data_IF_694329745620
#
_entry.id   IF_694329745620
#
_cell.length_a   1.000
_cell.length_b   1.000
_cell.length_c   1.000
_cell.angle_alpha   90.00
_cell.angle_beta   90.00
_cell.angle_gamma   90.00
#
_symmetry.space_group_name_H-M   'P 1'
#
loop_
_entity.id
_entity.type
_entity.pdbx_description
1 polymer ?
#
# COMPACT_ATOMS: atom_id res chain seq x y z
N UNK A 1 -26.49 21.41 26.13
CA UNK A 1 -26.40 20.33 25.68
C UNK A 1 -25.34 20.52 24.49
N UNK A 2 -24.88 21.94 24.41
CA UNK A 2 -23.15 21.87 23.84
C UNK A 2 -22.12 21.81 24.63
N UNK A 3 -22.54 21.77 25.74
CA UNK A 3 -20.94 21.38 26.55
C UNK A 3 -20.37 20.07 26.75
N UNK A 4 -21.70 19.76 26.36
CA UNK A 4 -21.23 17.83 26.44
C UNK A 4 -20.91 17.38 25.35
N UNK A 5 -21.23 17.75 24.01
CA UNK A 5 -20.54 17.45 23.06
C UNK A 5 -19.08 18.00 22.66
N UNK A 6 -18.68 19.56 23.35
CA UNK A 6 -17.62 19.80 23.42
C UNK A 6 -16.65 19.09 23.99
N UNK A 7 -17.04 18.68 25.08
CA UNK A 7 -16.33 17.80 26.25
C UNK A 7 -16.20 16.31 25.57
N UNK A 8 -16.75 15.92 24.90
CA UNK A 8 -16.84 14.39 24.05
C UNK A 8 -15.87 14.84 22.99
N UNK A 9 -16.04 15.53 22.13
CA UNK A 9 -15.40 15.88 21.28
C UNK A 9 -13.60 15.95 21.89
N UNK A 10 -13.13 16.82 22.70
CA UNK A 10 -12.16 17.05 23.49
C UNK A 10 -11.85 15.95 24.21
N UNK A 11 -12.36 14.94 24.73
CA UNK A 11 -12.06 13.09 24.88
C UNK A 11 -11.73 12.71 23.55
N UNK A 12 -12.79 11.93 22.96
CA UNK A 12 -12.69 11.22 21.73
C UNK A 12 -11.63 11.37 20.89
N UNK A 13 -11.88 12.81 20.29
CA UNK A 13 -11.23 13.14 19.39
C UNK A 13 -9.77 13.84 19.54
N UNK A 14 -9.69 15.18 20.55
CA UNK A 14 -8.24 15.67 20.83
C UNK A 14 -7.66 14.82 21.69
N UNK A 15 -8.14 14.03 22.74
CA UNK A 15 -7.58 12.74 23.13
C UNK A 15 -6.80 11.83 22.45
N UNK A 16 -7.26 11.41 21.48
CA UNK A 16 -6.14 10.54 20.35
C UNK A 16 -5.68 11.42 20.60
N UNK A 17 -5.25 12.78 19.61
CA UNK A 17 -4.26 13.28 19.08
C UNK A 17 -3.48 13.27 20.18
N UNK A 18 -3.89 13.84 21.61
CA UNK A 18 -2.53 13.66 22.71
C UNK A 18 -2.15 12.20 22.96
N UNK A 19 -2.89 11.21 22.62
CA UNK A 19 -2.49 10.08 22.92
C UNK A 19 -1.47 9.89 21.82
N UNK A 20 -1.20 10.53 20.87
CA UNK A 20 -0.21 10.36 19.64
C UNK A 20 1.01 10.28 19.93
N UNK A 21 1.64 8.56 19.30
CA UNK A 21 3.12 8.29 19.45
C UNK A 21 3.67 8.85 18.00
N UNK A 22 5.01 9.15 18.18
CA UNK A 22 6.06 9.25 17.12
C UNK A 22 6.26 7.93 16.91
N UNK A 23 5.95 6.76 17.37
CA UNK A 23 6.06 5.19 17.06
C UNK A 23 5.12 4.48 16.22
N UNK A 24 4.02 5.85 16.41
CA UNK A 24 2.64 4.97 15.28
C UNK A 24 3.13 5.66 14.04
N UNK A 25 3.82 6.55 14.08
CA UNK A 25 4.22 7.35 12.39
C UNK A 25 4.69 6.18 11.21
N UNK A 26 5.91 5.40 11.03
CA UNK A 26 6.03 4.28 10.26
C UNK A 26 4.46 3.55 9.88
N UNK A 27 4.03 2.53 10.75
CA UNK A 27 2.88 1.93 10.06
C UNK A 27 1.60 2.84 9.61
N UNK A 28 1.74 3.85 10.09
CA UNK A 28 0.64 5.09 9.62
C UNK A 28 1.42 5.15 7.94
N UNK A 29 2.57 5.92 7.61
CA UNK A 29 2.65 6.36 6.63
C UNK A 29 2.71 5.27 5.41
N UNK A 30 2.96 4.01 6.04
CA UNK A 30 2.38 2.79 5.05
C UNK A 30 1.11 2.86 4.72
N UNK A 31 0.25 2.40 5.70
CA UNK A 31 -1.41 2.69 5.50
C UNK A 31 -1.63 3.80 4.83
N UNK A 32 -1.26 4.92 4.75
CA UNK A 32 -1.67 6.25 4.18
C UNK A 32 -1.55 5.80 2.56
N UNK A 33 0.30 5.53 2.34
CA UNK A 33 0.57 5.17 0.83
C UNK A 33 -0.50 4.28 0.14
N UNK A 34 -0.76 3.04 1.13
CA UNK A 34 -1.74 2.45 0.49
C UNK A 34 -3.42 2.99 0.45
N UNK A 35 -3.67 4.09 1.09
CA UNK A 35 -5.37 4.69 0.57
C UNK A 35 -4.99 6.00 0.07
N UNK A 36 -3.80 6.17 -0.60
CA UNK A 36 -3.91 7.41 -2.03
C UNK A 36 -3.87 6.36 -3.01
N UNK A 37 -3.28 4.91 -2.72
CA UNK A 37 -3.24 4.34 -4.21
C UNK A 37 -4.20 4.42 -5.24
N UNK A 38 -5.35 3.90 -4.57
CA UNK A 38 -6.48 3.85 -5.95
C UNK A 38 -6.73 5.06 -6.50
N UNK A 39 -6.29 6.04 -6.16
CA UNK A 39 -6.23 7.44 -7.28
C UNK A 39 -5.04 6.93 -8.45
N UNK A 40 -4.12 6.24 -8.09
CA UNK A 40 -3.42 5.20 -9.37
C UNK A 40 -3.85 4.57 -10.20
N UNK A 41 -4.57 4.26 -9.63
CA UNK A 41 -5.83 3.20 -10.49
C UNK A 41 -6.73 3.28 -11.65
N UNK A 42 -7.18 4.39 -11.21
CA UNK A 42 -8.38 5.74 -12.05
C UNK A 42 -7.56 5.37 -13.26
N UNK A 43 -6.57 5.88 -13.22
CA UNK A 43 -5.66 6.31 -14.53
C UNK A 43 -5.40 4.98 -15.58
N UNK A 44 -4.99 4.24 -14.89
CA UNK A 44 -4.97 2.90 -15.02
C UNK A 44 -6.36 2.68 -16.08
N UNK A 45 -7.50 2.42 -15.49
CA UNK A 45 -8.45 1.79 -15.92
C UNK A 45 -8.95 2.89 -17.04
N UNK A 46 -8.46 4.49 -17.26
CA UNK A 46 -8.85 4.93 -18.41
C UNK A 46 -8.48 4.86 -19.97
N UNK A 47 -6.81 4.24 -19.26
CA UNK A 47 -5.74 3.78 -20.28
C UNK A 47 -6.12 2.42 -20.95
N UNK A 48 -6.11 1.76 -19.75
CA UNK A 48 -6.82 0.43 -21.06
C UNK A 48 -7.86 0.63 -21.68
N UNK A 49 -9.33 1.13 -21.14
CA UNK A 49 -10.60 1.71 -22.16
C UNK A 49 -9.70 2.33 -23.28
N UNK A 50 -9.09 3.30 -23.26
CA UNK A 50 -8.97 4.74 -24.43
C UNK A 50 -7.86 3.82 -25.60
N UNK A 51 -7.00 3.28 -25.14
CA UNK A 51 -5.25 2.60 -25.57
C UNK A 51 -5.28 1.14 -25.74
N UNK A 52 -5.36 0.24 -24.89
CA UNK A 52 -4.77 -0.92 -24.81
C UNK A 52 -6.18 -1.99 -25.85
N UNK A 53 -7.59 -1.09 -25.46
CA UNK A 53 -8.90 -1.90 -25.94
C UNK A 53 -8.71 -3.55 -25.28
N UNK A 54 -8.46 -3.87 -24.39
CA UNK A 54 -8.41 -5.05 -23.83
C UNK A 54 -9.90 -5.61 -23.25
N UNK A 55 -10.19 -7.38 -23.26
CA UNK A 55 -11.82 -7.49 -23.42
C UNK A 55 -11.66 -7.65 -21.53
N UNK A 56 -12.94 -7.57 -20.98
CA UNK A 56 -13.58 -7.41 -20.05
C UNK A 56 -13.23 -8.79 -18.81
N UNK A 57 -13.59 -10.12 -19.97
CA UNK A 57 -12.68 -11.11 -19.36
C UNK A 57 -11.23 -11.30 -18.92
N UNK A 58 -10.54 -10.53 -19.77
CA UNK A 58 -9.16 -10.76 -19.74
C UNK A 58 -8.58 -9.43 -18.36
N UNK A 59 -9.75 -8.34 -18.47
CA UNK A 59 -9.10 -7.54 -17.01
C UNK A 59 -9.68 -7.77 -15.92
N UNK A 60 -10.89 -8.95 -15.82
CA UNK A 60 -11.45 -9.68 -14.51
C UNK A 60 -10.50 -10.65 -14.24
N UNK A 61 -9.63 -11.25 -15.20
CA UNK A 61 -8.80 -12.63 -14.93
C UNK A 61 -7.46 -11.41 -13.93
N UNK A 62 -6.97 -10.32 -15.02
CA UNK A 62 -5.86 -9.81 -14.02
C UNK A 62 -6.16 -9.24 -13.18
N UNK A 63 -7.30 -8.91 -12.70
CA UNK A 63 -7.82 -8.08 -10.95
C UNK A 63 -7.53 -9.47 -10.10
N UNK A 64 -7.73 -10.46 -10.75
CA UNK A 64 -8.04 -11.52 -9.97
C UNK A 64 -6.72 -12.20 -9.51
N UNK A 65 -5.71 -12.40 -10.38
CA UNK A 65 -4.14 -11.95 -10.12
C UNK A 65 -3.54 -11.49 -9.47
N UNK A 66 -3.99 -9.70 -9.46
CA UNK A 66 -3.47 -9.02 -8.85
C UNK A 66 -4.31 -8.97 -7.30
N UNK A 67 -5.17 -9.29 -7.13
CA UNK A 67 -5.38 -9.67 -5.41
C UNK A 67 -4.52 -10.97 -5.11
N UNK A 68 -4.28 -12.16 -5.91
CA UNK A 68 -3.35 -13.13 -4.72
C UNK A 68 -2.62 -12.44 -4.19
N UNK A 69 -1.82 -11.57 -3.97
CA UNK A 69 -0.95 -11.50 -3.28
C UNK A 69 -1.48 -10.94 -1.94
N UNK A 70 -2.76 -9.97 -1.28
CA UNK A 70 -3.54 -10.39 -0.32
C UNK A 70 -4.01 -11.10 0.45
N UNK A 71 -4.11 -12.90 -0.75
CA UNK A 71 -4.23 -14.00 -0.04
C UNK A 71 -3.45 -14.39 0.02
N UNK A 72 -2.35 -14.20 0.20
CA UNK A 72 -0.63 -14.68 0.29
C UNK A 72 -0.17 -13.92 1.95
N UNK A 73 -0.89 -12.81 1.99
CA UNK A 73 -0.64 -11.64 3.54
C UNK A 73 -0.40 -12.21 4.64
N UNK A 74 -0.78 -13.59 4.92
CA UNK A 74 -0.08 -14.18 5.92
C UNK A 74 1.08 -15.29 5.94
N UNK A 75 1.60 -15.45 5.35
CA UNK A 75 2.07 -16.37 4.58
C UNK A 75 3.48 -14.90 4.53
N UNK A 76 3.47 -14.36 3.94
CA UNK A 76 4.66 -13.20 3.54
C UNK A 76 4.61 -12.57 5.04
N UNK A 77 3.84 -12.51 5.82
CA UNK A 77 3.74 -11.68 7.22
C UNK A 77 4.95 -12.51 7.80
N UNK A 78 4.67 -13.88 7.97
CA UNK A 78 5.13 -15.00 8.49
C UNK A 78 6.49 -14.98 8.36
N UNK A 79 7.19 -14.87 6.73
CA UNK A 79 8.47 -14.48 6.30
C UNK A 79 8.67 -13.46 7.31
N UNK A 80 8.41 -12.33 6.83
CA UNK A 80 8.71 -11.00 7.73
C UNK A 80 9.22 -11.21 8.83
N UNK A 81 8.44 -11.79 10.01
CA UNK A 81 9.01 -11.90 11.11
C UNK A 81 9.54 -12.76 11.38
N UNK A 82 9.99 -14.06 10.41
CA UNK A 82 11.67 -15.01 10.40
C UNK A 82 12.78 -13.74 10.16
N UNK A 83 12.91 -12.69 9.32
CA UNK A 83 13.50 -11.80 9.60
C UNK A 83 13.02 -10.59 9.42
N UNK A 84 12.62 -10.01 10.94
CA UNK A 84 12.31 -9.50 11.62
C UNK A 84 13.62 -8.18 11.85
N UNK A 85 14.53 -8.11 11.90
CA UNK A 85 16.31 -7.40 11.86
C UNK A 85 15.87 -6.47 10.86
N UNK A 86 16.00 -7.17 9.67
CA UNK A 86 15.75 -6.31 8.37
C UNK A 86 14.62 -5.77 7.72
N UNK A 87 13.67 -6.01 8.75
CA UNK A 87 12.18 -5.40 8.58
C UNK A 87 12.43 -3.95 7.52
N UNK A 88 13.29 -2.87 7.70
CA UNK A 88 13.21 -1.79 6.91
C UNK A 88 13.60 -2.20 5.53
N UNK A 89 14.11 -3.19 5.23
CA UNK A 89 14.55 -3.60 4.03
C UNK A 89 13.10 -3.90 2.93
N UNK A 90 12.38 -4.95 4.02
CA UNK A 90 11.80 -5.03 3.32
C UNK A 90 10.34 -3.84 3.15
N UNK A 91 9.97 -3.05 3.62
CA UNK A 91 9.38 -1.41 3.19
C UNK A 91 10.14 -1.04 2.10
N UNK A 92 11.45 -1.18 1.80
CA UNK A 92 12.11 -0.56 0.68
C UNK A 92 12.01 -1.20 -0.24
N UNK A 93 12.10 -2.43 -0.01
CA UNK A 93 11.91 -3.29 -1.41
C UNK A 93 10.27 -3.51 -2.20
N UNK A 94 9.04 -3.50 -1.31
CA UNK A 94 8.01 -3.27 -1.47
C UNK A 94 7.44 -1.44 -1.97
N UNK A 95 8.54 -0.72 -1.42
CA UNK A 95 8.53 0.44 -1.87
C UNK A 95 9.26 0.79 -3.50
N UNK A 96 10.34 0.01 -3.40
CA UNK A 96 10.58 0.21 -4.90
C UNK A 96 9.69 -0.85 -5.83
N UNK A 97 9.25 -1.61 -5.63
CA UNK A 97 7.99 -2.17 -6.67
C UNK A 97 6.82 -1.51 -6.55
N UNK A 98 6.40 -0.77 -6.12
CA UNK A 98 5.58 0.69 -6.06
C UNK A 98 6.15 1.40 -7.13
N UNK A 99 7.16 1.65 -6.88
CA UNK A 99 7.54 2.82 -7.87
C UNK A 99 8.18 2.23 -8.77
N UNK A 100 8.56 1.50 -9.34
CA UNK A 100 8.65 0.52 -10.77
C UNK A 100 7.74 0.55 -11.34
N UNK A 101 6.49 -0.07 -10.94
CA UNK A 101 5.08 -0.12 -11.35
C UNK A 101 4.38 1.33 -11.95
N UNK A 102 4.95 2.58 -11.01
CA UNK A 102 3.99 3.40 -11.20
C UNK A 102 4.83 4.50 -12.68
N UNK A 103 6.26 4.20 -12.36
CA UNK A 103 7.46 4.33 -12.99
C UNK A 103 7.20 4.08 -14.72
N UNK A 104 6.41 2.36 -14.94
CA UNK A 104 5.84 2.02 -15.81
C UNK A 104 4.92 2.83 -16.92
N UNK A 105 3.64 2.59 -15.73
CA UNK A 105 2.49 3.25 -16.04
C UNK A 105 3.11 5.21 -16.45
N UNK A 106 3.39 5.93 -15.94
CA UNK A 106 4.28 6.98 -16.26
C UNK A 106 5.13 7.09 -18.09
N UNK A 107 5.70 6.08 -17.72
CA UNK A 107 6.56 6.10 -19.08
C UNK A 107 6.17 5.73 -20.19
N UNK A 108 5.09 4.85 -19.96
CA UNK A 108 3.79 3.85 -21.08
C UNK A 108 3.24 4.86 -21.41
N UNK A 109 2.72 6.13 -20.21
CA UNK A 109 1.93 7.28 -20.64
C UNK A 109 2.44 8.74 -21.19
N UNK A 110 3.84 8.67 -21.05
CA UNK A 110 4.81 10.20 -21.42
C UNK A 110 5.43 9.76 -22.37
N UNK A 111 5.75 8.57 -22.83
CA UNK A 111 7.09 7.91 -23.59
C UNK A 111 6.72 6.78 -24.33
N UNK A 112 5.43 6.49 -24.85
CA UNK A 112 4.57 5.64 -25.75
C UNK A 112 5.54 4.44 -26.33
N UNK A 113 6.19 5.59 -27.27
CA UNK A 113 7.09 5.44 -28.86
C UNK A 113 8.27 4.21 -28.43
N UNK A 114 8.88 4.99 -27.39
CA UNK A 114 9.79 4.44 -26.66
C UNK A 114 10.24 3.13 -26.25
N UNK A 115 8.78 2.94 -24.94
CA UNK A 115 8.10 1.81 -24.41
C UNK A 115 8.02 0.52 -25.29
N UNK A 116 7.40 0.78 -26.28
CA UNK A 116 6.94 -0.46 -27.43
C UNK A 116 7.58 -0.70 -28.35
N UNK A 117 9.14 -0.35 -28.22
CA UNK A 117 10.42 -0.69 -28.48
C UNK A 117 10.82 -1.84 -28.17
N UNK A 118 10.79 -2.09 -26.78
CA UNK A 118 11.14 -3.11 -25.81
C UNK A 118 9.74 -4.08 -25.77
N UNK A 119 8.90 -3.77 -25.27
CA UNK A 119 7.75 -4.89 -24.98
C UNK A 119 5.98 -4.11 -25.70
N UNK A 120 4.99 -5.09 -25.61
CA UNK A 120 3.90 -4.22 -26.39
C UNK A 120 3.78 -3.57 -24.92
N UNK A 121 2.61 -2.87 -25.26
CA UNK A 121 1.93 -1.62 -24.08
C UNK A 121 1.33 -3.22 -23.24
N UNK A 122 -0.12 -4.03 -23.49
CA UNK A 122 -0.37 -4.77 -22.77
C UNK A 122 1.05 -5.50 -21.87
N UNK A 123 1.86 -5.94 -22.34
CA UNK A 123 2.91 -6.77 -21.58
C UNK A 123 3.51 -5.73 -20.14
N UNK A 124 3.80 -4.18 -20.66
CA UNK A 124 3.92 -2.96 -19.69
C UNK A 124 3.11 -3.49 -18.81
N UNK A 125 1.57 -2.92 -19.35
CA UNK A 125 0.30 -2.71 -17.97
C UNK A 125 0.25 -4.18 -17.20
N UNK A 126 0.32 -5.33 -17.76
CA UNK A 126 0.05 -6.36 -17.31
C UNK A 126 1.35 -6.90 -15.66
N UNK A 127 2.32 -6.04 -16.74
CA UNK A 127 3.53 -6.05 -14.88
C UNK A 127 3.59 -5.15 -14.11
N UNK A 128 2.91 -3.87 -14.89
CA UNK A 128 3.18 -3.14 -13.58
C UNK A 128 1.61 -3.23 -12.44
N UNK A 129 0.86 -3.69 -13.26
CA UNK A 129 -0.83 -4.05 -12.78
C UNK A 129 -0.19 -4.97 -11.64
N UNK A 130 0.61 -5.99 -11.74
CA UNK A 130 0.80 -6.96 -10.98
C UNK A 130 1.63 -6.73 -10.04
N UNK A 131 2.92 -6.01 -10.14
CA UNK A 131 4.03 -5.63 -9.54
C UNK A 131 3.65 -4.48 -8.21
N UNK A 132 2.61 -3.86 -8.52
CA UNK A 132 2.27 -2.75 -7.29
C UNK A 132 1.63 -3.66 -6.34
N UNK A 133 0.37 -4.55 -6.31
CA UNK A 133 -0.29 -5.20 -5.12
C UNK A 133 0.78 -5.64 -4.10
N UNK A 134 2.63 -6.48 -5.15
CA UNK A 134 3.17 -7.10 -4.54
C UNK A 134 3.73 -5.93 -3.43
N UNK A 135 4.27 -5.13 -3.58
CA UNK A 135 4.58 -4.11 -3.23
C UNK A 135 3.94 -3.44 -2.36
N UNK A 136 2.58 -3.39 -2.08
CA UNK A 136 1.49 -3.17 -1.13
C UNK A 136 1.76 -3.67 -0.10
N UNK A 137 1.68 -5.13 -0.67
CA UNK A 137 1.44 -6.23 0.34
C UNK A 137 1.99 -6.21 1.41
N UNK A 138 3.48 -6.77 0.64
CA UNK A 138 5.06 -6.36 0.90
C UNK A 138 5.13 -5.74 2.22
N UNK A 139 4.65 -4.15 2.29
CA UNK A 139 4.72 -3.08 3.31
C UNK A 139 3.76 -3.04 4.17
N UNK A 140 2.53 -3.77 3.66
CA UNK A 140 0.92 -3.87 4.44
C UNK A 140 1.77 -5.28 5.80
N UNK A 141 2.23 -6.00 5.50
CA UNK A 141 2.70 -6.77 6.33
C UNK A 141 3.44 -6.29 7.16
N UNK A 142 4.85 -5.69 7.16
CA UNK A 142 6.00 -5.14 7.80
C UNK A 142 4.78 -3.96 8.90
N UNK A 143 4.02 -3.29 8.02
CA UNK A 143 3.28 -1.93 9.01
C UNK A 143 2.50 -2.72 10.09
N UNK A 144 1.79 -3.88 9.58
CA UNK A 144 1.12 -4.80 10.51
C UNK A 144 1.80 -5.19 11.65
N UNK A 145 2.97 -5.70 12.01
CA UNK A 145 3.71 -6.34 12.34
C UNK A 145 4.52 -4.90 13.24
N UNK A 146 4.70 -4.04 12.94
CA UNK A 146 5.18 -2.62 13.73
C UNK A 146 4.35 -2.28 14.67
N UNK A 147 2.61 -2.91 14.60
CA UNK A 147 1.73 -2.20 15.46
C UNK A 147 1.93 -2.59 16.72
N UNK A 148 2.44 -3.60 16.78
CA UNK A 148 2.89 -4.69 18.11
C UNK A 148 3.77 -4.36 18.50
N UNK A 149 4.63 -3.71 17.54
CA UNK A 149 6.27 -2.69 18.78
C UNK A 149 5.94 -1.56 19.49
N UNK A 150 4.28 -1.40 18.53
CA UNK A 150 4.25 0.21 18.87
C UNK A 150 3.35 0.39 19.96
N UNK A 151 2.76 -0.84 20.93
CA UNK A 151 2.02 -1.13 21.64
C UNK A 151 3.13 -0.16 23.00
N UNK A 152 2.78 0.20 23.72
CA UNK A 152 3.68 0.56 24.97
C UNK A 152 3.48 -0.76 26.02
N UNK A 153 4.95 -0.94 26.56
CA UNK A 153 5.03 -1.88 27.69
C UNK A 153 4.85 -1.19 28.64
N UNK A 154 4.30 -0.28 29.11
CA UNK A 154 3.93 0.54 30.14
C UNK A 154 2.95 1.56 30.21
N UNK A 155 2.02 1.62 30.89
CA UNK A 155 0.38 2.14 30.75
C UNK A 155 1.15 3.33 31.76
N UNK A 156 0.17 4.46 31.37
CA UNK A 156 0.48 5.70 32.31
C UNK A 156 0.34 5.96 33.59
N UNK A 157 0.23 5.19 34.26
CA UNK A 157 0.21 5.23 35.99
C UNK A 157 1.70 4.11 36.42
N UNK A 158 2.60 3.93 35.60
CA UNK A 158 3.51 3.02 34.83
C UNK A 158 3.78 1.53 35.40
N UNK A 159 2.89 1.07 35.38
CA UNK A 159 2.64 -0.32 35.71
C UNK A 159 2.62 -0.93 33.84
N UNK A 160 3.40 -1.95 34.24
CA UNK A 160 3.46 -2.81 33.12
C UNK A 160 1.99 -3.58 32.38
#
# INVERSE_FOLDING_TARGET
MTANIWKWVDQHILGLAREFRLSFLPPLMVYVAAGISPLTQIVGSFYVKEQLGLTAEFLAGLAFWAMLPWALKMPVGHLVDLFWKVKSGFVYLGALMIAVSLGIMILLLGHTEAMLTIASAETWFITSSLLAPIGYVLQDVVADAMTVEAVPSIDRDGQP
#
